data_IF_019549511160
#
_entry.id   IF_019549511160
#
_cell.length_a   1.000
_cell.length_b   1.000
_cell.length_c   1.000
_cell.angle_alpha   90.00
_cell.angle_beta   90.00
_cell.angle_gamma   90.00
#
_symmetry.space_group_name_H-M   'P 1'
#
loop_
_entity.id
_entity.type
_entity.pdbx_description
1 polymer ?
#
# COMPACT_ATOMS: atom_id res chain seq x y z
N UNK A 1 1.67 -13.42 9.12
CA UNK A 1 2.43 -13.71 8.57
C UNK A 1 3.52 -14.80 8.07
N UNK A 2 2.52 -16.14 8.21
CA UNK A 2 2.59 -17.15 7.41
C UNK A 2 2.62 -16.63 5.63
N UNK A 3 1.06 -16.15 5.51
CA UNK A 3 0.72 -16.14 4.06
C UNK A 3 2.06 -14.65 3.44
N UNK A 4 2.44 -13.75 3.86
CA UNK A 4 3.41 -12.92 3.42
C UNK A 4 4.65 -13.79 3.41
N UNK A 5 5.33 -14.92 3.58
CA UNK A 5 6.35 -15.53 3.71
C UNK A 5 6.16 -17.05 2.64
N UNK A 6 5.19 -17.16 2.46
CA UNK A 6 4.91 -17.71 1.11
C UNK A 6 4.81 -16.95 -0.12
N UNK A 7 3.66 -15.96 -0.04
CA UNK A 7 3.42 -15.36 -1.11
C UNK A 7 4.34 -14.54 -1.30
N UNK A 8 5.42 -13.75 -0.61
CA UNK A 8 6.55 -12.60 -1.36
C UNK A 8 6.30 -11.47 -1.92
N UNK A 9 4.99 -10.69 -1.73
CA UNK A 9 4.43 -9.75 -2.69
C UNK A 9 5.57 -8.64 -2.71
N UNK A 10 5.82 -7.94 -3.92
CA UNK A 10 6.53 -7.29 -4.40
C UNK A 10 5.77 -5.69 -3.50
N UNK A 11 4.43 -5.72 -3.76
CA UNK A 11 3.36 -4.52 -3.28
C UNK A 11 2.55 -5.27 -2.58
N UNK A 12 2.40 -4.72 -1.38
CA UNK A 12 0.96 -4.93 -0.24
C UNK A 12 0.29 -3.61 -0.24
N UNK A 13 -1.44 -3.69 -0.64
CA UNK A 13 -1.94 -2.99 -0.40
C UNK A 13 -2.79 -2.53 0.79
N UNK A 14 -2.76 -1.83 1.41
CA UNK A 14 -3.85 -2.08 2.88
C UNK A 14 -5.02 -0.91 3.00
N UNK A 15 -6.12 -1.80 2.64
CA UNK A 15 -7.70 -1.02 2.59
C UNK A 15 -7.59 -0.87 4.12
N UNK A 16 -8.06 0.16 4.22
CA UNK A 16 -7.98 0.91 5.31
C UNK A 16 -7.21 0.97 6.81
N UNK A 17 -7.76 1.47 7.65
CA UNK A 17 -6.94 1.82 9.01
C UNK A 17 -6.11 0.71 9.64
N UNK A 18 -6.88 -0.52 10.06
CA UNK A 18 -6.52 -1.36 10.70
C UNK A 18 -5.27 -1.80 10.14
N UNK A 19 -5.03 -2.67 8.51
CA UNK A 19 -4.10 -2.83 7.58
C UNK A 19 -3.21 -1.97 7.66
N UNK A 20 -3.34 -0.74 7.34
CA UNK A 20 -2.14 -0.05 7.13
C UNK A 20 -1.61 0.33 8.85
N UNK A 21 -2.51 0.19 9.77
CA UNK A 21 -1.42 0.55 11.12
C UNK A 21 -0.75 -0.73 11.26
N UNK A 22 -1.48 -1.91 11.05
CA UNK A 22 -0.27 -3.17 11.52
C UNK A 22 0.57 -2.92 10.27
N UNK A 23 0.89 -3.06 9.28
CA UNK A 23 1.67 -2.90 8.61
C UNK A 23 3.11 -2.05 8.76
N UNK A 24 2.19 -0.37 9.53
CA UNK A 24 3.63 0.53 9.46
C UNK A 24 4.31 0.03 10.82
N UNK A 25 3.42 -1.10 11.64
CA UNK A 25 4.20 -1.50 12.80
C UNK A 25 4.39 -2.38 12.38
N UNK A 26 4.92 -3.18 11.57
CA UNK A 26 5.62 -4.16 11.46
C UNK A 26 6.78 -3.61 10.38
N UNK A 27 6.39 -2.57 10.07
CA UNK A 27 7.98 -1.78 9.32
C UNK A 27 8.14 -0.85 10.16
N UNK A 28 8.32 -0.67 11.52
CA UNK A 28 8.58 0.40 12.60
C UNK A 28 8.55 1.77 11.90
N UNK A 29 7.63 2.17 11.60
CA UNK A 29 7.13 3.21 11.09
C UNK A 29 5.78 3.88 11.87
N UNK A 30 5.28 5.01 12.12
CA UNK A 30 4.67 5.93 13.12
C UNK A 30 3.18 5.77 11.98
N UNK A 31 2.04 5.06 12.59
CA UNK A 31 0.53 5.68 12.05
C UNK A 31 0.40 6.64 12.73
N UNK A 32 -0.10 7.21 11.49
CA UNK A 32 -1.13 8.92 12.31
C UNK A 32 -2.57 8.38 11.84
N UNK A 33 -2.98 8.38 10.58
CA UNK A 33 -4.35 8.53 10.21
C UNK A 33 -4.60 7.69 9.07
N UNK A 34 -5.46 7.29 8.32
CA UNK A 34 -5.50 6.68 7.26
C UNK A 34 -5.60 7.83 5.99
N UNK A 35 -6.26 8.63 6.24
CA UNK A 35 -6.31 9.66 5.54
C UNK A 35 -4.64 10.56 5.23
N UNK A 36 -4.47 10.94 6.51
CA UNK A 36 -2.89 10.87 5.86
C UNK A 36 -2.04 10.74 5.74
N UNK A 37 -1.79 9.08 5.58
CA UNK A 37 -0.87 8.34 5.15
C UNK A 37 -1.35 7.68 3.57
N UNK A 38 -2.51 7.52 3.09
CA UNK A 38 -3.19 6.81 1.80
C UNK A 38 -2.66 7.52 0.57
N UNK A 39 -2.33 6.86 -0.39
CA UNK A 39 -1.52 7.42 -2.08
C UNK A 39 0.23 7.23 -1.13
N UNK A 40 0.53 7.24 -0.32
CA UNK A 40 1.84 7.29 0.01
C UNK A 40 2.54 6.19 0.25
N UNK A 41 3.35 5.76 -1.46
CA UNK A 41 4.02 4.43 -1.59
C UNK A 41 5.28 4.71 -0.70
N UNK A 42 5.73 3.68 0.40
CA UNK A 42 6.32 3.19 1.03
C UNK A 42 7.59 1.95 0.85
N UNK A 43 9.13 2.08 0.46
CA UNK A 43 9.63 1.09 0.77
C UNK A 43 9.71 0.53 1.70
N UNK A 44 9.52 -0.46 2.17
CA UNK A 44 9.97 -1.32 3.58
C UNK A 44 10.33 -2.79 4.38
N UNK A 45 11.08 -3.32 4.90
CA UNK A 45 11.53 -4.34 4.88
C UNK A 45 10.81 -4.77 6.04
N UNK A 46 10.25 -6.02 5.63
CA UNK A 46 8.86 -6.81 6.74
C UNK A 46 9.46 -8.36 6.47
N UNK A 47 10.01 -9.19 7.37
CA UNK A 47 10.26 -10.65 7.31
C UNK A 47 11.46 -10.68 6.54
N UNK A 48 11.90 -9.82 6.32
CA UNK A 48 13.65 -10.19 5.65
C UNK A 48 13.26 -9.50 4.10
N UNK A 49 12.37 -9.60 3.77
CA UNK A 49 11.16 -8.98 2.38
C UNK A 49 11.59 -7.37 2.04
N UNK A 50 12.31 -7.28 1.19
CA UNK A 50 11.56 -5.32 0.90
C UNK A 50 10.31 -5.80 -0.24
N UNK A 51 9.84 -4.96 0.17
CA UNK A 51 8.24 -4.79 -0.59
C UNK A 51 7.73 -3.36 -0.46
N UNK A 52 7.09 -3.19 -1.15
CA UNK A 52 6.11 -1.55 -1.51
C UNK A 52 4.96 -1.59 -0.60
N UNK A 53 4.57 -0.88 0.05
CA UNK A 53 3.53 -1.01 0.78
C UNK A 53 2.85 0.68 0.46
N UNK A 54 1.08 -0.04 0.20
CA UNK A 54 0.40 1.16 -0.38
C UNK A 54 -0.43 1.05 0.77
N UNK A 55 -0.95 2.16 1.49
CA UNK A 55 -1.92 2.33 2.28
C UNK A 55 -3.48 3.08 1.30
N UNK A 56 -4.96 2.63 1.53
CA UNK A 56 -5.74 2.88 0.97
C UNK A 56 -6.72 3.02 2.02
N UNK A 57 -8.22 4.11 1.83
CA UNK A 57 -9.03 4.03 2.27
C UNK A 57 -9.96 2.07 1.70
N UNK A 58 -10.83 1.82 3.07
CA UNK A 58 -11.24 1.07 2.76
C UNK A 58 -12.39 0.70 2.01
N UNK A 59 -12.88 -0.10 0.94
CA UNK A 59 -13.62 0.47 0.15
C UNK A 59 -15.14 0.39 0.59
N UNK A 60 -15.16 -0.23 1.64
CA UNK A 60 -16.65 0.18 2.37
C UNK A 60 -16.94 1.43 2.55
N UNK A 61 -15.93 2.58 3.15
CA UNK A 61 -15.78 3.51 3.18
C UNK A 61 -16.67 5.01 1.59
N UNK A 62 -15.61 4.10 1.11
CA UNK A 62 -16.31 4.77 -0.34
C UNK A 62 -17.67 3.96 -0.73
N UNK A 63 -18.14 3.29 -0.16
CA UNK A 63 -19.88 2.34 -1.01
C UNK A 63 -20.48 4.00 -0.51
N UNK A 64 -20.21 4.21 1.27
CA UNK A 64 -21.57 4.58 1.85
C UNK A 64 -20.80 6.60 1.75
N UNK A 65 -19.92 7.08 1.22
CA UNK A 65 -19.39 8.40 1.18
C UNK A 65 -19.02 8.36 -0.23
N UNK A 66 -19.32 8.95 -1.68
CA UNK A 66 -19.03 9.08 -2.60
C UNK A 66 -18.09 10.37 -2.98
N UNK A 67 -18.14 10.89 -1.95
CA UNK A 67 -16.72 11.92 -1.88
C UNK A 67 -15.01 11.10 -1.81
N UNK A 68 -15.31 10.14 -0.86
CA UNK A 68 -14.22 9.38 -0.60
C UNK A 68 -14.00 7.97 -1.75
N UNK A 69 -14.86 7.76 -2.55
CA UNK A 69 -14.67 7.62 -3.42
C UNK A 69 -13.34 7.38 -4.92
N UNK A 70 -13.63 9.36 -5.07
CA UNK A 70 -12.54 9.83 -5.47
C UNK A 70 -10.81 9.49 -5.37
N UNK A 71 -10.89 9.46 -4.04
CA UNK A 71 -9.66 8.94 -3.64
C UNK A 71 -9.01 7.39 -3.31
N UNK A 72 -9.95 6.46 -3.15
CA UNK A 72 -9.88 5.52 -3.75
C UNK A 72 -9.41 5.51 -5.11
N UNK A 73 -10.12 5.43 -6.14
CA UNK A 73 -9.72 5.67 -7.45
C UNK A 73 -8.20 6.06 -7.53
N UNK A 74 -7.78 7.43 -6.98
CA UNK A 74 -6.56 7.70 -7.32
C UNK A 74 -5.66 6.91 -7.15
N UNK A 75 -5.94 6.21 -5.83
CA UNK A 75 -5.00 5.24 -5.75
C UNK A 75 -4.48 3.90 -6.17
N UNK A 76 -5.91 3.89 -6.64
CA UNK A 76 -5.57 2.16 -7.60
C UNK A 76 -5.26 2.83 -8.83
N UNK A 77 -5.12 4.20 -9.60
CA UNK A 77 -4.70 4.33 -10.67
C UNK A 77 -2.80 4.75 -10.58
N UNK A 78 -2.86 5.30 -8.76
CA UNK A 78 -1.32 5.10 -8.72
C UNK A 78 -0.79 3.61 -8.70
N UNK A 79 -1.41 2.70 -8.19
CA UNK A 79 -0.94 1.18 -8.36
C UNK A 79 -0.98 0.69 -9.57
N UNK A 80 -2.22 1.19 -10.42
CA UNK A 80 -2.07 0.77 -12.08
C UNK A 80 -0.59 1.26 -12.61
N UNK A 81 -0.25 2.33 -11.97
CA UNK A 81 1.14 3.03 -12.53
C UNK A 81 2.02 2.31 -12.14
N UNK A 82 2.41 1.82 -10.84
CA UNK A 82 3.30 1.14 -10.49
C UNK A 82 3.68 -0.16 -10.95
N UNK A 83 1.98 -0.88 -11.52
CA UNK A 83 2.76 -2.31 -12.24
C UNK A 83 2.62 -1.74 -14.07
N UNK A 84 1.86 -1.31 -14.52
CA UNK A 84 1.74 -1.10 -15.71
C UNK A 84 3.64 -0.23 -16.51
N UNK A 85 4.12 0.77 -15.19
CA UNK A 85 5.09 0.51 -16.03
C UNK A 85 6.16 -0.78 -16.01
N UNK A 86 6.30 -1.32 -17.09
CA UNK A 86 7.01 -2.76 -17.36
C UNK A 86 8.14 -2.54 -16.78
N UNK A 87 8.76 -4.33 -16.06
CA UNK A 87 10.12 -4.40 -15.42
C UNK A 87 10.54 -2.84 -15.19
N UNK A 88 11.24 -1.56 -15.82
CA UNK A 88 11.16 -0.11 -15.55
C UNK A 88 10.86 0.28 -14.03
N UNK A 89 9.39 0.44 -14.29
CA UNK A 89 8.87 0.86 -13.25
C UNK A 89 8.94 0.24 -11.77
N UNK A 90 8.57 -1.24 -11.65
CA UNK A 90 8.41 -1.40 -10.19
C UNK A 90 10.32 -1.62 -9.97
N UNK A 91 10.91 -1.81 -10.80
CA UNK A 91 12.49 -2.13 -10.24
C UNK A 91 13.00 -0.96 -10.04
N UNK A 92 12.86 0.63 -10.59
CA UNK A 92 12.98 1.74 -10.16
C UNK A 92 12.90 1.76 -8.96
N UNK A 93 11.66 1.27 -8.42
CA UNK A 93 11.06 1.64 -7.23
C UNK A 93 11.53 0.69 -6.49
N UNK A 94 12.22 -0.18 -6.78
CA UNK A 94 13.06 -1.71 -5.89
C UNK A 94 14.10 -1.22 -5.90
N UNK A 95 15.11 -0.33 -6.30
CA UNK A 95 16.56 0.03 -6.63
C UNK A 95 17.06 -0.98 -7.27
N UNK A 96 16.33 -1.74 -7.81
CA UNK A 96 17.14 -2.89 -8.85
C UNK A 96 17.09 -2.08 -10.47
#
# INVERSE_FOLDING_TARGET
LAQLKVIRPAIVVCLGRHSARLFFELAGLKFSSILRVRGGVRKVRILEMDLMLLPTLHPAAALYNPRLRGLLESDFRLLGSLISGGQSGLERWLGR
#
